data_IF_927822930206
#
_entry.id   IF_927822930206
#
_cell.length_a   1.000
_cell.length_b   1.000
_cell.length_c   1.000
_cell.angle_alpha   90.00
_cell.angle_beta   90.00
_cell.angle_gamma   90.00
#
_symmetry.space_group_name_H-M   'P 1'
#
loop_
_entity.id
_entity.type
_entity.pdbx_description
1 polymer ?
#
# COMPACT_ATOMS: atom_id res chain seq x y z
N UNK A 1 -7.79 4.80 3.55
CA UNK A 1 -6.76 3.87 4.13
C UNK A 1 -5.99 3.36 2.79
N UNK A 2 -4.40 3.40 2.72
CA UNK A 2 -4.04 2.81 1.98
C UNK A 2 -3.88 0.98 2.30
N UNK A 3 -3.92 0.49 0.80
CA UNK A 3 -4.42 -1.15 0.84
C UNK A 3 -2.76 -1.83 0.46
N UNK A 4 -1.69 -1.17 0.06
CA UNK A 4 0.16 -1.05 -0.33
C UNK A 4 0.20 -2.41 0.85
N UNK A 5 1.23 -3.32 0.44
CA UNK A 5 1.46 -4.36 1.75
C UNK A 5 2.31 -3.74 2.91
N UNK A 6 1.89 -3.89 3.99
CA UNK A 6 2.79 -3.83 5.05
C UNK A 6 2.97 -5.16 5.95
N UNK A 7 3.30 -4.96 7.06
CA UNK A 7 4.13 -6.22 7.87
C UNK A 7 2.84 -6.53 8.78
N UNK A 8 2.68 -7.59 8.88
CA UNK A 8 1.39 -8.61 9.46
C UNK A 8 0.40 -8.03 9.21
N UNK A 9 -0.79 -8.51 10.12
CA UNK A 9 -2.33 -8.27 9.42
C UNK A 9 -3.20 -7.31 10.34
N UNK A 10 -2.14 -6.82 10.81
CA UNK A 10 -3.08 -4.98 11.75
C UNK A 10 -2.55 -3.95 11.60
N UNK A 11 -2.30 -3.15 11.18
CA UNK A 11 -2.14 -1.91 10.91
C UNK A 11 -2.77 -0.60 9.86
N UNK A 12 -2.79 0.46 10.14
CA UNK A 12 -3.54 1.38 9.28
C UNK A 12 -3.25 1.31 7.92
N UNK A 13 -2.45 1.09 7.58
CA UNK A 13 -1.79 1.02 5.83
C UNK A 13 -0.87 1.61 5.66
N UNK A 14 0.06 2.87 6.43
CA UNK A 14 0.88 3.85 6.36
C UNK A 14 2.83 3.02 6.41
N UNK A 15 2.35 2.33 6.46
CA UNK A 15 3.47 1.25 7.08
C UNK A 15 3.80 0.43 5.67
N UNK A 16 3.18 1.05 4.53
CA UNK A 16 3.35 -0.19 3.43
C UNK A 16 4.65 0.02 3.29
N UNK A 17 5.16 -1.12 1.92
CA UNK A 17 6.59 -1.40 1.52
C UNK A 17 6.24 -1.92 0.15
N UNK A 18 5.31 -2.39 -0.47
CA UNK A 18 5.16 -2.69 -1.77
C UNK A 18 3.62 -1.94 -2.25
N UNK A 19 4.24 -1.19 -3.31
CA UNK A 19 3.18 -0.04 -3.58
C UNK A 19 2.23 -0.54 -4.38
N UNK A 20 2.73 -1.75 -5.34
CA UNK A 20 1.57 -2.61 -6.13
C UNK A 20 1.01 -3.78 -5.61
N UNK A 21 1.55 -3.99 -4.64
CA UNK A 21 0.79 -5.43 -4.19
C UNK A 21 -0.04 -4.92 -2.92
N UNK A 22 -1.49 -5.34 -3.45
CA UNK A 22 -2.37 -4.95 -2.49
C UNK A 22 -2.72 -5.85 -0.69
N UNK A 23 -2.58 -5.74 -0.21
CA UNK A 23 -2.45 -6.11 1.22
C UNK A 23 -3.38 -7.84 1.63
N UNK A 24 -2.42 -8.55 1.74
CA UNK A 24 -2.90 -9.66 1.69
C UNK A 24 -3.84 -10.35 2.70
N UNK A 25 -3.71 -9.87 3.76
CA UNK A 25 -4.65 -9.77 5.07
C UNK A 25 -6.01 -9.34 4.48
N UNK A 26 -6.43 -8.13 3.39
CA UNK A 26 -7.53 -7.89 2.74
C UNK A 26 -8.39 -8.63 1.89
N UNK A 27 -7.63 -9.72 1.48
CA UNK A 27 -7.72 -10.40 0.49
C UNK A 27 -7.10 -10.59 -1.03
N UNK A 28 -6.13 -9.34 -0.72
CA UNK A 28 -4.61 -9.52 -1.59
C UNK A 28 -5.88 -9.05 -2.96
N UNK A 29 -4.61 -9.32 -4.20
CA UNK A 29 -5.66 -8.24 -5.72
C UNK A 29 -6.47 -8.75 -5.68
N UNK A 30 -7.08 -10.38 -5.71
CA UNK A 30 -8.51 -10.84 -5.99
C UNK A 30 -9.76 -10.47 -5.40
N UNK A 31 -9.33 -9.55 -3.81
CA UNK A 31 -10.36 -9.36 -2.83
C UNK A 31 -10.38 -7.79 -2.97
N UNK A 32 -9.53 -6.84 -3.28
CA UNK A 32 -9.43 -5.18 -4.15
C UNK A 32 -10.05 -5.31 -5.19
N UNK A 33 -9.91 -6.13 -6.40
CA UNK A 33 -10.64 -5.94 -7.67
C UNK A 33 -12.13 -6.52 -7.31
N UNK A 34 -12.52 -7.32 -6.29
CA UNK A 34 -14.16 -7.91 -6.05
C UNK A 34 -14.62 -6.88 -5.29
N UNK A 35 -13.97 -5.77 -4.27
CA UNK A 35 -15.01 -4.92 -3.67
C UNK A 35 -14.76 -3.31 -4.41
N UNK A 36 -13.92 -3.18 -5.51
CA UNK A 36 -14.25 -2.42 -6.00
C UNK A 36 -15.28 -2.45 -7.46
N UNK A 37 -15.48 -4.01 -7.94
CA UNK A 37 -16.46 -4.02 -8.86
C UNK A 37 -17.57 -4.24 -8.14
N UNK A 38 -17.70 -4.59 -6.46
CA UNK A 38 -19.32 -4.71 -6.25
C UNK A 38 -20.01 -2.65 -6.18
N UNK A 39 -18.57 -2.08 -5.93
CA UNK A 39 -19.18 -0.75 -5.19
C UNK A 39 -19.40 -0.25 -6.94
N UNK A 40 -18.54 0.04 -7.79
CA UNK A 40 -19.24 -0.12 -8.83
C UNK A 40 -20.83 -0.07 -9.34
N UNK A 41 -21.02 -1.21 -9.60
CA UNK A 41 -22.11 -2.22 -10.01
C UNK A 41 -23.45 -1.66 -8.64
N UNK A 42 -23.11 -0.94 -7.58
CA UNK A 42 -23.49 -0.25 -6.67
C UNK A 42 -23.65 1.40 -6.50
N UNK A 43 -22.90 1.68 -7.90
CA UNK A 43 -23.13 3.38 -8.61
C UNK A 43 -22.40 3.98 -7.13
N UNK A 44 -21.49 3.41 -6.31
CA UNK A 44 -20.14 3.92 -5.80
C UNK A 44 -18.38 4.24 -6.48
N UNK A 45 -18.18 4.85 -5.89
CA UNK A 45 -17.00 5.74 -6.64
C UNK A 45 -16.29 4.89 -5.22
N UNK A 46 -15.21 4.52 -6.01
CA UNK A 46 -13.80 4.00 -4.49
C UNK A 46 -12.72 4.98 -5.03
N UNK A 47 -12.17 5.89 -3.69
CA UNK A 47 -10.88 6.57 -3.90
C UNK A 47 -10.14 5.93 -3.21
N UNK A 48 -8.60 5.73 -3.25
CA UNK A 48 -7.91 5.02 -2.98
C UNK A 48 -6.46 5.79 -2.47
N UNK A 49 -6.69 6.11 -1.22
CA UNK A 49 -5.61 6.38 -0.66
C UNK A 49 -4.01 5.78 -0.71
N UNK A 50 -3.36 6.75 -1.43
CA UNK A 50 -1.63 6.38 -1.55
C UNK A 50 -0.67 7.17 -0.99
N UNK A 51 0.46 6.03 -0.43
CA UNK A 51 1.46 6.79 0.23
C UNK A 51 2.61 7.24 -0.97
N UNK A 52 3.39 8.05 -1.10
CA UNK A 52 4.39 8.33 -1.79
C UNK A 52 5.45 9.07 -1.37
N UNK A 53 4.80 9.45 0.11
CA UNK A 53 6.17 10.27 1.06
C UNK A 53 7.17 9.97 1.75
N UNK A 54 6.85 8.52 1.96
CA UNK A 54 7.96 7.46 2.55
C UNK A 54 7.11 5.94 2.44
N UNK A 55 8.27 4.75 2.63
CA UNK A 55 7.64 3.66 3.36
C UNK A 55 7.76 2.99 4.10
N UNK A 56 7.29 2.22 4.87
CA UNK A 56 7.32 1.18 5.96
C UNK A 56 8.85 0.98 6.96
N UNK A 57 8.92 1.06 7.52
CA UNK A 57 9.98 0.64 8.28
C UNK A 57 10.64 -1.05 8.04
N UNK A 58 9.41 -1.58 7.62
CA UNK A 58 9.79 -3.19 7.98
C UNK A 58 9.63 -3.96 6.50
N UNK A 59 10.73 -4.43 5.75
CA UNK A 59 10.44 -5.29 4.43
C UNK A 59 10.85 -4.06 3.04
N UNK A 60 11.29 -2.97 3.64
CA UNK A 60 11.82 -2.13 2.27
C UNK A 60 13.05 -2.71 1.90
N UNK A 61 13.46 -2.86 0.58
CA UNK A 61 14.96 -3.58 0.21
C UNK A 61 15.08 -2.45 -0.95
N UNK A 62 14.31 -1.55 -1.20
CA UNK A 62 14.64 -0.46 -2.71
C UNK A 62 16.01 0.21 -2.41
N UNK A 63 16.45 0.30 -1.39
CA UNK A 63 18.21 1.01 -0.93
C UNK A 63 19.33 0.18 -1.52
N UNK A 64 19.04 -1.33 -1.54
CA UNK A 64 19.93 -1.78 -2.08
C UNK A 64 19.80 -2.21 -4.16
N UNK A 65 18.77 -1.59 -4.47
CA UNK A 65 18.61 -1.06 -5.94
C UNK A 65 19.11 0.22 -6.50
N UNK A 66 18.92 0.99 -5.81
CA UNK A 66 19.19 2.94 -5.89
C UNK A 66 18.97 3.39 -5.41
N UNK A 67 19.35 4.67 -5.19
CA UNK A 67 18.70 5.81 -4.65
C UNK A 67 17.47 6.17 -4.96
N UNK A 68 16.39 5.66 -4.29
CA UNK A 68 15.06 6.04 -4.31
C UNK A 68 14.61 7.02 -3.01
N UNK A 69 15.40 7.15 -2.08
CA UNK A 69 15.26 8.30 -1.17
C UNK A 69 16.04 9.85 -1.33
N UNK A 70 15.33 10.89 -0.92
CA UNK A 70 16.23 11.54 -1.23
C UNK A 70 17.06 12.31 0.57
N UNK A 71 18.36 12.39 0.34
CA UNK A 71 18.56 12.88 1.84
C UNK A 71 18.17 14.02 2.50
N UNK A 72 17.05 14.85 1.92
CA UNK A 72 16.45 15.97 2.33
C UNK A 72 15.41 15.11 3.55
N UNK A 73 14.50 14.10 3.35
CA UNK A 73 13.55 13.20 3.75
C UNK A 73 14.27 11.96 4.25
N UNK A 74 14.16 11.87 5.91
CA UNK A 74 14.18 10.58 6.22
C UNK A 74 12.91 9.85 6.46
N UNK A 75 12.81 8.60 5.58
CA UNK A 75 11.72 7.90 5.84
C UNK A 75 11.91 6.98 7.22
N UNK A 76 10.37 6.13 7.91
CA UNK A 76 10.58 5.63 9.12
C UNK A 76 11.74 4.94 9.35
#
# INVERSE_FOLDING_TARGET
>A
MPVATFHGSRGWGYDGVCLYAPHEAYGGPHGLKRFVNACHQHGLAVILDVVYNHLGPVGNTLTQFGPYFADRHHTP
#
